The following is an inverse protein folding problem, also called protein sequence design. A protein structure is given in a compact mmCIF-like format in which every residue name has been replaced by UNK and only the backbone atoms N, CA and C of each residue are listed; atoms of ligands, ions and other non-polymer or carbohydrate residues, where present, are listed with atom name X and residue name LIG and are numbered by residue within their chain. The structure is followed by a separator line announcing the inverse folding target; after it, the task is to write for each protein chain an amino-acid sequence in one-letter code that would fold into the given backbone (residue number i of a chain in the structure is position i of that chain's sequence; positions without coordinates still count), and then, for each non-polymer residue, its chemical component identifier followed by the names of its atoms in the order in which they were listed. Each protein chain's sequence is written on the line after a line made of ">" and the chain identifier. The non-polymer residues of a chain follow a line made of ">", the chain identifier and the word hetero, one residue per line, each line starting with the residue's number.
data_IF_355769069161
#
_entry.id   IF_355769069161
#
_cell.length_a   1.000
_cell.length_b   1.000
_cell.length_c   1.000
_cell.angle_alpha   90.00
_cell.angle_beta   90.00
_cell.angle_gamma   90.00
#
_symmetry.space_group_name_H-M   'P 1'
#
loop_
_entity.id
_entity.type
_entity.pdbx_description
1 polymer ?
#
# COMPACT_ATOMS: atom_id res chain seq x y z
N UNK A 1 21.58 -8.02 6.55
CA UNK A 1 22.86 -7.86 6.74
C UNK A 1 23.55 -7.82 5.28
N UNK A 2 24.51 -7.06 5.11
CA UNK A 2 25.26 -6.86 4.10
C UNK A 2 26.31 -7.93 3.51
N UNK A 3 25.88 -7.83 2.41
CA UNK A 3 27.33 -9.16 1.91
C UNK A 3 27.12 -10.57 2.55
N UNK A 4 26.30 -10.36 2.99
CA UNK A 4 25.92 -12.05 3.74
C UNK A 4 26.72 -12.03 5.34
N UNK A 5 27.30 -11.05 5.80
CA UNK A 5 27.35 -11.14 7.33
C UNK A 5 26.48 -11.18 7.85
N UNK A 6 26.61 -11.66 8.73
CA UNK A 6 25.27 -11.98 10.24
C UNK A 6 25.33 -10.85 10.73
N UNK A 7 26.07 -10.24 10.81
CA UNK A 7 26.21 -8.55 11.68
C UNK A 7 27.05 -7.87 11.19
N UNK A 8 26.80 -6.80 10.77
CA UNK A 8 27.59 -5.70 10.14
C UNK A 8 28.24 -4.71 10.80
N UNK A 9 27.54 -4.72 11.74
CA UNK A 9 27.47 -3.39 12.97
C UNK A 9 28.82 -2.39 13.30
N UNK A 10 30.19 -3.81 13.17
CA UNK A 10 31.48 -3.34 13.05
C UNK A 10 32.33 -3.53 12.07
N UNK A 11 31.79 -3.65 10.59
CA UNK A 11 32.46 -3.75 9.05
C UNK A 11 32.85 -2.32 9.20
N UNK A 12 33.72 -1.84 8.21
CA UNK A 12 34.31 -1.06 7.34
C UNK A 12 33.29 -0.38 6.47
N UNK A 13 33.06 1.02 6.62
CA UNK A 13 32.62 1.53 5.36
C UNK A 13 32.72 0.87 3.75
N UNK A 14 33.05 0.11 3.59
CA UNK A 14 33.35 -0.62 2.17
C UNK A 14 32.08 -1.29 1.98
N UNK A 15 31.75 -1.80 2.96
CA UNK A 15 30.20 -2.73 3.74
C UNK A 15 29.24 -1.99 4.25
N UNK A 16 29.69 -0.71 5.47
CA UNK A 16 28.10 -0.38 5.48
C UNK A 16 27.69 0.73 4.64
N UNK A 17 28.87 1.51 4.22
CA UNK A 17 28.31 2.90 3.28
C UNK A 17 26.60 2.92 2.40
N UNK A 18 26.15 3.46 1.97
CA UNK A 18 24.99 3.35 1.23
C UNK A 18 25.49 3.82 -0.45
N UNK A 19 25.55 2.74 -1.46
CA UNK A 19 25.70 2.93 -2.41
C UNK A 19 24.68 3.58 -3.12
N UNK A 20 24.47 5.15 -3.19
CA UNK A 20 23.65 6.40 -3.84
C UNK A 20 23.05 5.28 -5.63
N UNK A 21 24.38 4.95 -6.13
CA UNK A 21 23.97 3.86 -7.41
C UNK A 21 22.52 3.57 -7.38
N UNK A 22 22.46 2.97 -6.55
CA UNK A 22 21.42 1.86 -6.53
C UNK A 22 19.70 2.92 -6.45
N UNK A 23 19.61 3.74 -6.21
CA UNK A 23 18.30 4.62 -6.48
C UNK A 23 18.16 5.10 -7.95
N UNK A 24 19.59 5.09 -8.94
CA UNK A 24 18.64 4.79 -10.29
C UNK A 24 18.58 3.63 -10.99
N UNK A 25 19.19 2.38 -10.35
CA UNK A 25 18.89 1.17 -11.19
C UNK A 25 17.94 0.68 -10.40
N UNK A 26 17.32 1.26 -9.46
CA UNK A 26 16.16 0.90 -8.50
C UNK A 26 14.96 2.18 -8.58
N UNK A 27 15.03 2.73 -9.66
CA UNK A 27 14.33 3.87 -9.92
C UNK A 27 12.97 3.81 -9.68
N UNK A 28 12.12 2.63 -10.57
CA UNK A 28 10.35 1.88 -9.77
C UNK A 28 10.09 2.16 -8.22
N UNK A 29 11.30 1.47 -7.74
CA UNK A 29 10.94 1.30 -6.08
C UNK A 29 10.78 2.48 -5.83
N UNK A 30 12.30 3.32 -5.88
CA UNK A 30 11.96 4.57 -5.16
C UNK A 30 10.89 5.75 -5.65
N UNK A 31 10.52 5.71 -6.89
CA UNK A 31 8.86 6.10 -7.54
C UNK A 31 7.82 5.66 -6.53
N UNK A 32 7.55 4.43 -6.44
CA UNK A 32 6.42 3.78 -5.67
C UNK A 32 6.62 4.71 -4.08
N UNK A 33 7.50 4.02 -3.51
CA UNK A 33 7.84 4.64 -2.15
C UNK A 33 7.64 5.87 -2.15
N UNK A 34 8.03 7.30 -2.47
CA UNK A 34 7.35 8.26 -3.25
C UNK A 34 6.25 8.75 -3.46
N UNK A 35 5.32 7.89 -4.08
CA UNK A 35 3.98 7.64 -4.59
C UNK A 35 3.11 7.29 -3.15
N UNK A 36 3.72 6.35 -2.16
CA UNK A 36 2.99 5.76 -0.85
C UNK A 36 3.01 7.30 0.20
N UNK A 37 4.59 7.80 0.28
CA UNK A 37 4.76 8.63 0.94
C UNK A 37 4.02 10.03 0.59
N UNK A 38 3.43 10.44 -0.91
CA UNK A 38 2.22 11.22 -1.29
C UNK A 38 1.18 10.93 -0.92
N UNK A 39 0.58 9.54 -0.72
CA UNK A 39 -0.34 9.63 -0.68
C UNK A 39 -0.89 9.52 0.85
N UNK A 40 0.23 9.05 1.52
CA UNK A 40 -0.02 9.38 2.76
C UNK A 40 0.14 10.70 3.64
N UNK A 41 1.12 11.72 3.05
CA UNK A 41 0.79 13.23 3.19
C UNK A 41 -0.36 13.58 2.67
N UNK A 42 -1.11 13.26 1.59
CA UNK A 42 -2.13 14.08 1.13
C UNK A 42 -3.56 13.72 1.68
N UNK A 43 -3.64 12.41 2.40
CA UNK A 43 -4.80 11.95 2.69
C UNK A 43 -5.03 11.67 4.36
N UNK A 44 -5.55 12.55 5.15
CA UNK A 44 -5.89 12.36 6.55
C UNK A 44 -5.79 11.09 7.35
N UNK A 45 -6.79 10.62 6.60
CA UNK A 45 -7.58 9.29 6.82
C UNK A 45 -6.32 7.89 6.97
N UNK A 46 -5.06 7.98 6.12
CA UNK A 46 -3.83 7.19 6.70
C UNK A 46 -2.61 8.06 7.54
N UNK A 47 -3.47 8.80 8.10
CA UNK A 47 -2.60 9.22 9.43
C UNK A 47 -3.39 10.14 10.58
N UNK A 48 -4.11 8.46 11.43
CA UNK A 48 -5.31 8.93 12.11
C UNK A 48 -3.87 8.54 13.55
N UNK A 49 -4.16 9.50 14.63
CA UNK A 49 -3.15 10.16 15.41
C UNK A 49 -3.49 9.13 16.92
N UNK A 50 -5.06 9.29 16.99
CA UNK A 50 -5.43 8.59 18.47
C UNK A 50 -5.81 7.36 18.25
N UNK A 51 -6.15 6.66 19.37
CA UNK A 51 -7.26 5.61 19.60
C UNK A 51 -8.33 5.69 19.14
N UNK A 52 -8.85 7.10 19.58
CA UNK A 52 -10.14 7.27 19.71
C UNK A 52 -10.62 7.43 17.55
N UNK A 53 -10.11 8.39 16.75
CA UNK A 53 -9.76 8.37 15.65
C UNK A 53 -9.58 6.77 14.64
N UNK A 54 -8.47 5.98 15.13
CA UNK A 54 -8.68 4.63 14.66
C UNK A 54 -9.83 3.92 14.53
N UNK A 55 -10.00 3.77 16.22
CA UNK A 55 -11.77 3.32 16.41
C UNK A 55 -12.72 3.85 15.23
N UNK A 56 -12.71 4.95 15.25
CA UNK A 56 -14.01 5.75 14.12
C UNK A 56 -13.82 5.47 12.62
N UNK A 57 -12.30 5.59 12.46
CA UNK A 57 -12.28 5.70 10.56
C UNK A 57 -11.68 4.60 10.23
N UNK A 58 -11.51 3.58 11.36
CA UNK A 58 -10.26 2.23 10.48
C UNK A 58 -11.31 0.86 11.37
N UNK A 59 -11.59 0.48 10.17
CA UNK A 59 -12.18 -0.97 10.18
C UNK A 59 -11.35 -2.57 9.56
N UNK A 60 -10.86 -3.03 10.41
CA UNK A 60 -10.20 -4.68 10.03
C UNK A 60 -11.50 -5.43 9.05
N UNK A 61 -11.31 -5.62 7.80
CA UNK A 61 -12.31 -6.54 6.90
C UNK A 61 -11.76 -8.08 7.14
N UNK A 62 -11.03 -8.20 7.06
CA UNK A 62 -10.09 -9.40 7.24
C UNK A 62 -8.93 -9.18 7.62
N UNK A 63 -8.01 -10.63 8.09
CA UNK A 63 -6.74 -10.14 9.02
C UNK A 63 -6.08 -11.83 8.89
N UNK A 64 -6.24 -12.80 8.01
CA UNK A 64 -5.56 -13.74 8.00
C UNK A 64 -5.11 -14.29 7.06
N UNK A 65 -4.27 -15.82 6.33
CA UNK A 65 -3.78 -16.17 5.38
C UNK A 65 -2.86 -15.53 4.63
N UNK A 66 -2.22 -14.90 5.21
CA UNK A 66 -1.56 -14.06 4.75
C UNK A 66 -2.17 -12.45 3.76
N UNK A 67 -3.32 -12.42 3.80
CA UNK A 67 -4.16 -11.23 3.76
C UNK A 67 -4.73 -10.59 4.97
N UNK A 68 -4.34 -9.23 4.30
CA UNK A 68 -4.83 -8.02 5.26
C UNK A 68 -5.54 -6.96 4.86
N UNK A 69 -7.31 -6.94 4.96
CA UNK A 69 -7.82 -6.51 4.43
C UNK A 69 -8.35 -5.14 5.79
N UNK A 70 -7.86 -3.93 5.16
CA UNK A 70 -9.08 -2.27 6.51
C UNK A 70 -9.14 -1.57 5.13
N UNK A 71 -10.30 -0.94 5.71
CA UNK A 71 -11.20 0.07 5.51
C UNK A 71 -11.16 1.37 6.33
N UNK A 72 -10.77 2.64 5.57
CA UNK A 72 -10.36 3.60 5.99
C UNK A 72 -11.61 4.79 5.83
N UNK A 73 -12.31 5.38 6.42
CA UNK A 73 -13.75 6.11 6.05
C UNK A 73 -13.81 7.27 6.78
N UNK A 74 -14.34 8.25 6.11
CA UNK A 74 -15.26 9.05 6.74
C UNK A 74 -16.65 9.39 6.29
N UNK A 75 -17.24 10.64 6.22
CA UNK A 75 -18.59 11.08 5.64
C UNK A 75 -18.39 11.12 3.78
N UNK A 76 -16.73 11.05 3.36
CA UNK A 76 -16.81 11.55 2.05
C UNK A 76 -16.44 10.43 1.43
N UNK A 77 -15.65 9.75 1.85
CA UNK A 77 -14.89 8.71 1.25
C UNK A 77 -14.78 7.56 1.48
N UNK A 78 -14.63 5.96 1.50
CA UNK A 78 -14.17 4.69 1.65
C UNK A 78 -13.07 4.63 0.84
N UNK A 79 -12.03 4.09 1.96
CA UNK A 79 -10.77 2.89 1.56
C UNK A 79 -10.66 2.10 1.46
N UNK A 80 -10.75 0.91 0.63
CA UNK A 80 -10.40 -0.18 1.17
C UNK A 80 -8.77 -0.58 0.43
N UNK A 81 -7.89 -0.65 1.65
CA UNK A 81 -6.16 -1.41 1.31
C UNK A 81 -6.36 -2.92 1.87
N UNK A 82 -6.09 -3.44 0.53
CA UNK A 82 -5.85 -5.41 0.53
C UNK A 82 -4.38 -5.36 0.63
N UNK A 83 -3.89 -6.08 1.06
CA UNK A 83 -2.47 -6.65 1.26
C UNK A 83 -2.50 -8.25 1.19
N UNK A 84 -2.03 -8.57 -0.21
CA UNK A 84 -2.05 -9.87 -0.42
C UNK A 84 -0.55 -10.86 -0.70
N UNK A 85 -0.12 -11.21 0.75
CA UNK A 85 1.20 -11.76 1.07
C UNK A 85 1.05 -13.29 0.62
N UNK A 86 0.02 -13.66 -0.66
CA UNK A 86 0.19 -14.97 -0.59
C UNK A 86 1.40 -15.20 -2.14
N UNK A 87 1.58 -15.80 -2.70
CA UNK A 87 2.45 -16.19 -3.70
C UNK A 87 1.40 -16.58 -4.80
N UNK A 88 0.38 -16.44 -4.69
CA UNK A 88 -0.72 -15.98 -5.89
C UNK A 88 -1.72 -14.97 -5.51
N UNK A 89 -2.28 -14.44 -6.68
CA UNK A 89 -3.13 -13.54 -7.12
C UNK A 89 -4.68 -14.08 -6.14
N UNK A 90 -5.05 -13.07 -5.82
CA UNK A 90 -6.82 -13.31 -4.93
C UNK A 90 -7.87 -12.53 -5.43
N UNK A 91 -8.93 -13.17 -5.37
CA UNK A 91 -10.58 -11.88 -5.85
C UNK A 91 -10.80 -11.36 -4.48
N UNK A 92 -11.10 -10.14 -4.24
CA UNK A 92 -11.74 -9.87 -2.78
C UNK A 92 -12.92 -8.87 -3.43
N UNK A 93 -14.03 -9.19 -2.77
CA UNK A 93 -14.88 -8.64 -2.66
C UNK A 93 -14.95 -7.39 -1.58
N UNK A 94 -15.74 -6.17 -2.69
CA UNK A 94 -15.34 -4.72 -2.19
C UNK A 94 -17.00 -4.48 -2.43
N UNK A 95 -17.65 -3.58 -1.55
CA UNK A 95 -18.95 -3.04 -1.73
C UNK A 95 -18.86 -2.35 -2.93
N UNK A 96 -20.18 -2.64 -3.86
CA UNK A 96 -20.64 -2.42 -5.31
C UNK A 96 -20.63 -1.04 -5.15
N UNK A 97 -19.76 -0.30 -6.19
CA UNK A 97 -19.30 1.19 -6.45
C UNK A 97 -18.60 1.82 -7.51
N UNK A 98 -18.07 2.62 -7.73
CA UNK A 98 -17.65 3.52 -8.83
C UNK A 98 -16.39 3.79 -7.77
N UNK A 99 -15.14 3.02 -8.35
CA UNK A 99 -13.47 3.36 -7.42
C UNK A 99 -12.51 3.63 -8.37
N UNK A 100 -11.80 4.53 -7.63
CA UNK A 100 -10.75 5.09 -8.32
C UNK A 100 -9.26 4.35 -7.41
N UNK A 101 -8.55 3.63 -8.20
CA UNK A 101 -7.82 2.63 -8.16
C UNK A 101 -6.54 3.45 -7.77
N UNK A 102 -5.59 3.68 -6.76
CA UNK A 102 -4.50 4.14 -6.68
C UNK A 102 -3.71 3.90 -6.77
N UNK A 103 -2.84 2.47 -6.33
CA UNK A 103 -2.23 1.48 -5.97
C UNK A 103 -2.28 0.04 -6.35
N UNK A 104 -1.68 -0.29 -7.04
CA UNK A 104 -2.05 -1.91 -7.75
C UNK A 104 -0.85 -2.36 -8.05
N UNK A 105 -0.10 -3.65 -7.95
CA UNK A 105 0.71 -4.75 -8.61
C UNK A 105 2.22 -4.02 -8.96
N UNK A 106 2.42 -2.96 -7.35
CA UNK A 106 3.64 -2.21 -7.08
C UNK A 106 3.37 -1.13 -8.12
N UNK A 107 2.58 -0.25 -8.01
CA UNK A 107 2.48 0.47 -9.22
C UNK A 107 1.81 1.69 -8.67
N UNK A 108 1.46 2.85 -8.85
CA UNK A 108 0.97 3.74 -8.25
C UNK A 108 0.28 5.08 -9.09
N UNK A 109 -0.67 4.94 -9.42
CA UNK A 109 -2.04 5.38 -10.32
C UNK A 109 -2.11 6.88 -9.53
N UNK A 110 -1.69 7.68 -8.36
CA UNK A 110 -1.85 8.90 -7.97
C UNK A 110 -1.95 9.46 -9.26
N UNK A 111 -1.39 9.82 -9.63
CA UNK A 111 -1.31 11.42 -11.08
C UNK A 111 -2.30 10.88 -11.99
N UNK A 112 -3.13 9.95 -12.31
CA UNK A 112 -4.11 9.01 -13.14
C UNK A 112 -5.00 8.33 -12.35
N UNK A 113 -5.52 8.49 -11.62
CA UNK A 113 -6.54 6.78 -11.31
C UNK A 113 -7.19 6.05 -12.08
N UNK A 114 -7.10 5.12 -11.94
CA UNK A 114 -7.70 4.30 -13.24
C UNK A 114 -8.90 3.99 -12.40
N UNK A 115 -10.10 4.51 -12.95
CA UNK A 115 -11.61 4.61 -12.94
C UNK A 115 -12.18 2.85 -12.96
N UNK A 116 -12.52 2.38 -12.19
CA UNK A 116 -13.63 1.37 -12.62
C UNK A 116 -14.95 2.00 -12.09
N UNK A 117 -16.12 1.52 -12.90
CA UNK A 117 -17.17 1.45 -12.78
C UNK A 117 -18.36 0.37 -12.29
N UNK A 118 -19.09 0.42 -11.05
CA UNK A 118 -19.83 -1.02 -10.76
C UNK A 118 -18.86 -1.93 -10.07
N UNK A 119 -17.68 -1.67 -9.57
CA UNK A 119 -16.98 -2.32 -8.91
C UNK A 119 -17.55 -3.26 -7.74
N UNK A 120 -17.50 -4.70 -7.78
CA UNK A 120 -17.99 -5.29 -6.48
C UNK A 120 -17.20 -6.52 -6.13
N UNK A 121 -15.83 -6.67 -7.43
CA UNK A 121 -14.71 -7.76 -6.88
C UNK A 121 -13.72 -6.97 -7.52
N UNK A 122 -12.72 -7.11 -7.07
CA UNK A 122 -11.18 -6.65 -7.47
C UNK A 122 -9.92 -7.84 -7.29
N UNK A 123 -9.52 -7.76 -8.49
CA UNK A 123 -8.56 -8.81 -8.54
C UNK A 123 -6.89 -8.67 -7.65
N UNK A 124 -6.15 -8.51 -6.72
CA UNK A 124 -4.84 -8.52 -6.45
C UNK A 124 -4.03 -9.29 -6.43
N UNK A 125 -2.85 -8.80 -7.04
CA UNK A 125 -1.70 -9.67 -7.63
C UNK A 125 -1.02 -10.10 -6.67
N UNK A 126 -0.38 -11.52 -6.89
CA UNK A 126 0.75 -11.81 -5.26
C UNK A 126 1.58 -11.00 -4.82
N UNK A 127 1.86 -10.89 -3.54
CA UNK A 127 2.54 -10.22 -2.77
C UNK A 127 2.98 -8.82 -3.32
N UNK A 128 1.35 -8.27 -3.02
CA UNK A 128 1.25 -6.89 -3.66
C UNK A 128 0.19 -6.19 -2.61
N UNK A 129 -0.10 -4.65 -2.72
CA UNK A 129 -1.14 -3.84 -2.29
C UNK A 129 -1.96 -3.38 -3.37
N UNK A 130 -2.97 -3.31 -2.57
CA UNK A 130 -3.64 -2.69 -3.46
C UNK A 130 -4.79 -1.50 -3.24
N UNK A 131 -4.76 -0.53 -3.15
CA UNK A 131 -5.68 0.86 -2.70
C UNK A 131 -6.29 1.28 -3.37
N UNK A 132 -8.07 1.20 -3.13
CA UNK A 132 -9.10 1.27 -3.90
C UNK A 132 -9.64 2.94 -3.24
N UNK A 133 -10.45 3.81 -3.81
CA UNK A 133 -11.09 4.64 -3.08
C UNK A 133 -12.57 4.83 -3.60
N UNK A 134 -13.32 5.56 -2.97
CA UNK A 134 -14.64 5.33 -3.38
C UNK A 134 -15.08 7.07 -2.57
N UNK A 135 -15.95 7.77 -3.33
CA UNK A 135 -17.04 8.83 -3.03
C UNK A 135 -18.26 7.98 -2.34
N UNK A 136 -18.77 8.56 -1.40
CA UNK A 136 -19.78 8.42 -0.28
C UNK A 136 -20.72 8.97 -0.99
#
# INVERSE_FOLDING_TARGET
>A
TKNGLENSYNAPDSINRIDWHRRSEMKQAVDYMKSLIALRKHEPLFRLRTIDEVKEHMNIVKADYQIVVYQLEDTEKLYYVIFNGQTNAIDFDVEAGDYQVLIEDGKSNLGEPRIVEGLSRIRVEYLSVTVLVKNK
#
